data_IF_522102147816
#
_entry.id   IF_522102147816
#
_cell.length_a   1.000
_cell.length_b   1.000
_cell.length_c   1.000
_cell.angle_alpha   90.00
_cell.angle_beta   90.00
_cell.angle_gamma   90.00
#
_symmetry.space_group_name_H-M   'P 1'
#
loop_
_entity.id
_entity.type
_entity.pdbx_description
1 polymer ?
#
# COMPACT_ATOMS: atom_id res chain seq x y z
N UNK A 1 -0.18 -27.81 46.17
CA UNK A 1 0.45 -28.63 45.31
C UNK A 1 -0.59 -29.21 44.29
N UNK A 2 -0.56 -28.58 43.08
CA UNK A 2 -1.83 -28.70 41.94
C UNK A 2 -1.28 -27.66 40.64
N UNK A 3 -0.23 -28.06 39.82
CA UNK A 3 0.23 -27.70 38.92
C UNK A 3 -1.03 -28.40 37.55
N UNK A 4 -2.08 -28.02 37.14
CA UNK A 4 -1.53 -28.10 35.20
C UNK A 4 -1.70 -26.67 34.32
N UNK A 5 -1.27 -26.45 33.06
CA UNK A 5 -0.67 -27.69 32.38
C UNK A 5 -0.25 -26.48 31.37
N UNK A 6 0.72 -26.30 30.83
CA UNK A 6 1.34 -25.28 29.34
C UNK A 6 0.45 -25.86 28.09
N UNK A 7 -0.18 -25.13 27.50
CA UNK A 7 -0.57 -25.32 26.67
C UNK A 7 0.64 -24.94 25.76
N UNK A 8 1.09 -25.94 24.94
CA UNK A 8 2.05 -25.30 23.64
C UNK A 8 0.97 -25.48 22.55
N UNK A 9 0.71 -24.27 22.13
CA UNK A 9 -0.06 -24.09 20.87
C UNK A 9 1.36 -23.98 19.56
N UNK A 10 1.06 -25.04 18.95
CA UNK A 10 1.92 -24.58 17.67
C UNK A 10 1.33 -24.07 17.08
N UNK A 11 2.00 -22.37 16.70
CA UNK A 11 1.85 -22.28 15.45
C UNK A 11 1.71 -22.74 13.77
N UNK A 12 0.63 -22.99 13.22
CA UNK A 12 0.07 -23.33 12.03
C UNK A 12 0.83 -22.14 11.00
N UNK A 13 2.09 -22.24 10.76
CA UNK A 13 2.64 -21.13 9.58
C UNK A 13 1.73 -21.90 8.10
N UNK A 14 0.95 -20.77 7.48
CA UNK A 14 0.47 -21.00 6.16
C UNK A 14 1.43 -19.83 5.26
N UNK A 15 2.24 -20.29 4.94
CA UNK A 15 3.08 -18.74 3.69
C UNK A 15 3.24 -19.85 2.50
N UNK A 16 2.25 -20.07 2.02
CA UNK A 16 2.63 -20.15 0.29
C UNK A 16 3.06 -19.34 -0.55
N UNK A 17 4.45 -18.84 -0.33
CA UNK A 17 5.09 -17.66 -1.70
C UNK A 17 5.28 -18.88 -2.70
N UNK A 18 4.38 -18.32 -3.42
CA UNK A 18 4.25 -18.98 -4.76
C UNK A 18 5.14 -17.75 -5.48
N UNK A 19 6.49 -17.69 -5.55
CA UNK A 19 7.56 -17.02 -6.26
C UNK A 19 7.47 -17.40 -7.28
N UNK A 20 6.90 -16.81 -8.64
CA UNK A 20 7.29 -17.33 -9.94
C UNK A 20 8.29 -17.23 -10.17
N UNK A 21 9.46 -17.91 -10.41
CA UNK A 21 10.80 -17.55 -11.03
C UNK A 21 10.61 -17.01 -12.76
N UNK A 22 10.66 -15.73 -13.09
CA UNK A 22 10.89 -15.55 -14.20
C UNK A 22 12.04 -16.03 -14.19
N UNK A 23 12.48 -16.76 -15.41
CA UNK A 23 13.70 -17.45 -16.02
C UNK A 23 13.75 -16.54 -17.29
N UNK A 24 15.14 -15.85 -17.04
CA UNK A 24 15.65 -15.20 -17.81
C UNK A 24 15.89 -16.03 -19.26
N UNK A 25 14.69 -15.48 -20.21
CA UNK A 25 14.67 -16.08 -22.23
C UNK A 25 15.63 -14.94 -22.32
N UNK A 26 17.09 -15.07 -22.12
CA UNK A 26 18.18 -14.35 -23.16
C UNK A 26 18.00 -14.48 -24.80
N UNK A 27 16.91 -13.67 -25.16
CA UNK A 27 16.80 -13.16 -26.73
C UNK A 27 18.40 -13.00 -26.76
N UNK A 28 19.07 -14.10 -26.91
CA UNK A 28 20.26 -14.13 -28.02
C UNK A 28 19.90 -13.07 -29.28
N UNK A 29 20.88 -12.38 -29.87
CA UNK A 29 20.20 -12.02 -31.25
C UNK A 29 21.11 -12.96 -32.30
N UNK A 30 20.16 -13.55 -33.06
CA UNK A 30 21.11 -14.41 -34.08
C UNK A 30 21.24 -14.28 -35.39
N UNK A 31 23.15 -14.12 -35.01
CA UNK A 31 24.10 -13.79 -36.14
C UNK A 31 23.63 -14.69 -37.42
N UNK A 32 23.09 -14.86 -38.43
CA UNK A 32 23.74 -14.98 -39.63
C UNK A 32 23.84 -17.08 -39.92
N UNK A 33 22.83 -17.03 -40.46
CA UNK A 33 22.92 -18.35 -41.62
C UNK A 33 23.87 -19.75 -41.60
N UNK A 34 23.08 -20.74 -40.53
CA UNK A 34 23.57 -22.21 -41.02
C UNK A 34 22.45 -22.99 -40.40
N UNK A 35 21.97 -23.65 -41.53
CA UNK A 35 20.99 -24.74 -40.89
C UNK A 35 21.77 -25.80 -40.21
N UNK A 36 21.57 -26.01 -39.05
CA UNK A 36 22.12 -26.84 -37.94
C UNK A 36 22.05 -26.51 -36.55
N UNK A 37 20.61 -27.46 -36.15
CA UNK A 37 20.62 -28.14 -34.71
C UNK A 37 20.52 -27.29 -33.69
N UNK A 38 19.91 -26.46 -33.17
CA UNK A 38 20.11 -26.05 -31.73
C UNK A 38 18.52 -25.37 -31.34
N UNK A 39 17.57 -24.68 -31.91
CA UNK A 39 16.41 -24.27 -31.70
C UNK A 39 15.56 -25.48 -30.92
N UNK A 40 14.63 -25.04 -29.77
CA UNK A 40 13.76 -26.26 -29.03
C UNK A 40 12.55 -26.50 -30.24
N UNK A 41 11.79 -27.66 -30.38
CA UNK A 41 11.09 -27.61 -31.53
C UNK A 41 9.64 -27.27 -30.80
N UNK A 42 9.17 -26.33 -31.85
CA UNK A 42 7.89 -26.17 -31.63
C UNK A 42 6.60 -26.59 -31.00
N UNK A 43 7.08 -27.89 -30.87
CA UNK A 43 6.16 -29.15 -30.10
C UNK A 43 7.15 -28.81 -28.79
N UNK A 44 8.28 -28.97 -28.30
CA UNK A 44 8.30 -28.91 -26.86
C UNK A 44 7.88 -27.20 -26.19
N UNK A 45 8.35 -25.99 -27.10
CA UNK A 45 7.51 -24.92 -26.30
C UNK A 45 6.13 -25.19 -26.29
N UNK A 46 5.41 -26.05 -27.39
CA UNK A 46 3.74 -26.12 -27.10
C UNK A 46 3.48 -26.44 -25.39
N UNK A 47 4.31 -27.40 -25.72
CA UNK A 47 4.11 -28.78 -24.24
C UNK A 47 4.09 -27.85 -23.12
N UNK A 48 5.79 -26.76 -23.10
CA UNK A 48 6.10 -26.34 -21.76
C UNK A 48 5.08 -24.89 -21.64
N UNK A 49 4.74 -24.53 -22.84
CA UNK A 49 3.61 -23.65 -22.56
C UNK A 49 2.22 -24.25 -21.67
N UNK A 50 1.93 -24.85 -22.54
CA UNK A 50 0.44 -25.97 -22.08
C UNK A 50 0.71 -26.38 -20.41
N UNK A 51 1.99 -26.95 -20.37
CA UNK A 51 2.46 -27.03 -18.65
C UNK A 51 1.87 -26.00 -17.60
N UNK A 52 2.67 -24.67 -18.28
CA UNK A 52 2.83 -23.62 -17.18
C UNK A 52 1.11 -23.30 -17.09
N UNK A 53 0.58 -22.75 -18.00
CA UNK A 53 -0.76 -23.05 -18.11
C UNK A 53 -1.75 -23.35 -17.22
N UNK A 54 -1.59 -24.77 -17.08
CA UNK A 54 -1.72 -25.75 -16.20
C UNK A 54 -1.24 -25.51 -14.93
N UNK A 55 -0.34 -25.37 -14.66
CA UNK A 55 0.13 -25.28 -12.89
C UNK A 55 -0.33 -23.74 -12.77
N UNK A 56 -0.53 -22.86 -13.72
CA UNK A 56 -1.42 -21.54 -12.99
C UNK A 56 -2.32 -21.98 -13.14
N UNK A 57 -3.38 -22.46 -13.55
CA UNK A 57 -4.56 -22.76 -13.16
C UNK A 57 -4.89 -23.31 -11.94
N UNK A 58 -4.10 -24.86 -11.13
CA UNK A 58 -3.89 -25.14 -9.95
C UNK A 58 -3.41 -24.27 -9.32
N UNK A 59 -2.83 -23.83 -9.50
CA UNK A 59 -2.17 -22.69 -8.28
C UNK A 59 -3.26 -21.90 -7.97
N UNK A 60 -3.51 -20.84 -9.09
CA UNK A 60 -5.06 -20.06 -8.89
C UNK A 60 -6.11 -20.57 -8.45
N UNK A 61 -6.56 -21.96 -8.44
CA UNK A 61 -7.68 -22.85 -8.33
C UNK A 61 -7.46 -22.77 -6.48
N UNK A 62 -6.09 -23.15 -6.46
CA UNK A 62 -5.89 -23.31 -4.70
C UNK A 62 -5.91 -21.97 -4.03
N UNK A 63 -5.21 -21.06 -4.59
CA UNK A 63 -4.70 -19.38 -3.95
C UNK A 63 -6.62 -19.21 -3.78
N UNK A 64 -7.38 -19.16 -5.06
CA UNK A 64 -9.14 -18.93 -4.81
C UNK A 64 -9.58 -19.54 -3.78
N UNK A 65 -9.31 -20.83 -3.41
CA UNK A 65 -10.37 -21.45 -2.25
C UNK A 65 -9.28 -21.15 -1.16
N UNK A 66 -8.34 -20.76 -1.06
CA UNK A 66 -7.82 -20.81 0.39
C UNK A 66 -8.25 -18.71 0.87
N UNK A 67 -8.45 -18.13 -0.19
CA UNK A 67 -8.64 -16.56 -0.16
C UNK A 67 -10.33 -16.74 0.31
N UNK A 68 -11.43 -17.69 0.09
CA UNK A 68 -12.25 -17.91 0.31
C UNK A 68 -12.33 -18.14 1.85
N UNK A 69 -11.68 -18.89 2.28
CA UNK A 69 -11.69 -19.50 3.66
C UNK A 69 -10.77 -18.15 4.37
N UNK A 70 -9.92 -17.38 3.64
CA UNK A 70 -9.46 -16.31 4.32
C UNK A 70 -10.60 -15.28 4.40
N UNK A 71 -11.51 -14.82 3.77
CA UNK A 71 -11.89 -13.65 3.39
C UNK A 71 -12.86 -14.03 4.67
N UNK A 72 -13.35 -15.19 5.49
CA UNK A 72 -14.05 -15.53 6.56
C UNK A 72 -13.76 -15.23 7.33
N UNK A 73 -12.40 -15.33 7.87
CA UNK A 73 -11.53 -16.02 9.12
C UNK A 73 -11.17 -14.36 9.25
N UNK A 74 -10.89 -13.66 8.31
CA UNK A 74 -9.87 -11.81 8.73
C UNK A 74 -10.05 -11.66 9.92
N UNK A 75 -11.87 -11.31 9.34
CA UNK A 75 -12.61 -10.36 10.17
C UNK A 75 -12.79 -10.95 11.70
N UNK A 76 -12.52 -12.28 12.00
CA UNK A 76 -12.46 -12.72 13.67
C UNK A 76 -10.53 -12.66 13.63
N UNK A 77 -9.93 -12.14 12.91
CA UNK A 77 -8.37 -12.03 12.90
C UNK A 77 -8.30 -10.49 13.95
N UNK A 78 -8.85 -9.48 12.97
CA UNK A 78 -8.61 -8.08 13.02
C UNK A 78 -9.59 -7.55 14.65
N UNK A 79 -10.57 -8.51 14.97
CA UNK A 79 -11.53 -8.14 15.51
C UNK A 79 -10.79 -7.68 17.18
N UNK A 80 -11.79 -6.47 17.40
CA UNK A 80 -10.81 -5.26 18.24
C UNK A 80 -9.82 -5.02 18.64
N UNK A 81 -9.14 -5.26 17.08
CA UNK A 81 -7.81 -4.64 17.34
C UNK A 81 -7.19 -3.11 17.53
N UNK A 82 -8.45 -2.95 16.87
CA UNK A 82 -8.09 -0.83 16.48
C UNK A 82 -9.36 -0.35 17.65
N UNK A 83 -9.67 -0.92 18.23
CA UNK A 83 -10.54 -0.33 19.44
C UNK A 83 -10.66 1.06 19.72
N UNK A 84 -11.50 2.03 19.21
CA UNK A 84 -10.97 3.54 19.74
C UNK A 84 -9.91 4.91 19.05
N UNK A 85 -9.45 3.44 17.61
CA UNK A 85 -8.37 4.59 16.90
C UNK A 85 -8.79 5.03 15.52
N UNK A 86 -8.87 6.39 15.77
CA UNK A 86 -9.32 7.00 14.93
C UNK A 86 -7.83 6.59 12.97
N UNK A 87 -8.87 5.84 12.27
CA UNK A 87 -7.87 5.17 11.33
C UNK A 87 -8.51 5.69 10.09
N UNK A 88 -7.77 6.23 9.00
CA UNK A 88 -8.08 7.30 8.13
C UNK A 88 -8.05 5.95 6.88
N UNK A 89 -8.55 6.52 5.72
CA UNK A 89 -8.71 6.30 4.16
C UNK A 89 -8.14 6.74 2.94
N UNK A 90 -7.28 6.84 2.71
CA UNK A 90 -6.70 7.04 1.42
C UNK A 90 -6.36 6.20 0.21
N UNK A 91 -7.04 6.57 -0.67
CA UNK A 91 -6.96 6.04 -2.04
C UNK A 91 -5.67 6.58 -3.09
N UNK A 92 -5.22 6.59 -3.86
CA UNK A 92 -4.16 6.90 -5.02
C UNK A 92 -5.46 6.58 -5.86
N UNK A 93 -4.77 7.43 -7.01
CA UNK A 93 -5.75 7.68 -8.21
C UNK A 93 -5.91 5.95 -8.95
N UNK A 94 -5.07 5.46 -8.84
CA UNK A 94 -4.92 4.31 -9.50
C UNK A 94 -5.12 3.10 -8.48
N UNK A 95 -5.85 3.24 -7.61
CA UNK A 95 -6.39 1.74 -6.54
C UNK A 95 -8.03 1.53 -6.70
N UNK A 96 -7.79 0.72 -6.93
CA UNK A 96 -9.15 -0.63 -7.31
C UNK A 96 -10.70 -0.26 -5.66
N UNK A 97 -11.30 0.47 -6.44
CA UNK A 97 -12.37 0.35 -5.19
C UNK A 97 -12.45 -0.85 -4.42
N UNK A 98 -12.65 -2.05 -4.77
CA UNK A 98 -12.79 -3.03 -4.48
C UNK A 98 -12.02 -3.58 -3.31
N UNK A 99 -10.71 -3.18 -3.58
CA UNK A 99 -9.42 -3.15 -2.64
C UNK A 99 -9.46 -2.14 -1.30
N UNK A 100 -10.07 -0.87 -1.79
CA UNK A 100 -10.75 -0.24 -0.77
C UNK A 100 -11.67 -0.28 -0.10
N UNK A 101 -12.58 -0.89 -0.56
CA UNK A 101 -13.87 -1.46 0.07
C UNK A 101 -13.42 -2.27 1.27
N UNK A 102 -12.73 -3.33 1.10
CA UNK A 102 -12.18 -4.55 1.85
C UNK A 102 -11.68 -4.11 2.96
N UNK A 103 -10.33 -3.15 2.56
CA UNK A 103 -9.98 -2.10 3.93
C UNK A 103 -10.69 -2.05 4.61
N UNK A 104 -11.68 -0.98 3.96
CA UNK A 104 -12.13 0.00 5.06
C UNK A 104 -13.32 -0.89 5.78
N UNK A 105 -13.78 -2.36 4.80
CA UNK A 105 -14.72 -3.47 6.08
C UNK A 105 -14.16 -4.08 7.27
N UNK A 106 -12.65 -4.45 7.31
CA UNK A 106 -11.83 -5.07 7.63
C UNK A 106 -11.30 -3.96 8.80
N UNK A 107 -11.17 -2.18 8.47
CA UNK A 107 -11.06 -1.54 9.52
C UNK A 107 -12.30 -1.19 10.80
N UNK A 108 -13.37 -1.61 10.07
CA UNK A 108 -14.58 -1.43 10.59
C UNK A 108 -15.04 -2.81 11.77
N UNK A 109 -14.67 -4.46 11.38
CA UNK A 109 -14.46 -5.38 11.94
C UNK A 109 -13.66 -5.23 13.48
N UNK A 110 -12.07 -4.17 13.12
CA UNK A 110 -11.49 -4.39 13.64
C UNK A 110 -11.69 -3.22 15.26
N UNK A 111 -12.94 -3.00 15.18
CA UNK A 111 -13.56 -1.49 15.98
C UNK A 111 -12.50 0.20 15.51
N UNK A 112 -12.24 -0.27 14.51
CA UNK A 112 -11.75 1.39 14.54
C UNK A 112 -12.48 2.44 14.23
N UNK A 113 -11.86 3.51 15.05
CA UNK A 113 -13.10 4.84 14.49
C UNK A 113 -12.41 5.23 13.24
N UNK A 114 -13.76 5.15 12.54
CA UNK A 114 -14.38 6.21 10.95
C UNK A 114 -13.64 7.57 11.29
N UNK A 115 -11.94 7.74 10.32
CA UNK A 115 -11.96 9.16 10.39
C UNK A 115 -12.20 9.70 9.19
N UNK A 116 -12.48 9.16 8.37
CA UNK A 116 -13.03 9.54 7.03
C UNK A 116 -12.44 9.05 5.78
N UNK A 117 -12.61 8.95 4.76
CA UNK A 117 -11.85 8.62 3.24
C UNK A 117 -11.70 9.54 2.26
N UNK A 118 -10.71 9.44 1.64
CA UNK A 118 -10.21 10.47 0.78
C UNK A 118 -9.80 9.86 -0.67
N UNK A 119 -10.27 10.25 -1.77
CA UNK A 119 -9.41 9.75 -2.62
C UNK A 119 -8.21 10.87 -3.38
N UNK A 120 -7.49 10.60 -3.59
CA UNK A 120 -6.17 11.16 -4.73
C UNK A 120 -6.82 10.93 -6.19
N UNK A 121 -6.78 12.05 -7.20
CA UNK A 121 -7.58 11.86 -8.56
C UNK A 121 -5.97 12.29 -9.50
N UNK A 122 -5.71 11.46 -10.54
CA UNK A 122 -4.77 11.55 -11.56
C UNK A 122 -4.32 12.71 -11.49
N UNK A 123 -5.06 14.06 -11.34
CA UNK A 123 -4.33 15.58 -11.42
C UNK A 123 -3.49 15.56 -10.02
N UNK A 124 -3.12 14.70 -9.01
CA UNK A 124 -2.84 15.01 -8.18
C UNK A 124 -1.21 14.05 -8.42
N UNK A 125 -1.05 13.12 -9.23
CA UNK A 125 0.26 12.87 -9.80
C UNK A 125 0.81 13.07 -11.63
N UNK A 126 -0.05 14.13 -12.05
CA UNK A 126 0.35 14.77 -13.18
C UNK A 126 0.77 15.74 -13.19
N UNK A 127 1.95 15.93 -14.04
CA UNK A 127 3.61 16.84 -13.86
C UNK A 127 2.84 18.01 -14.39
N UNK A 128 1.87 18.05 -15.24
CA UNK A 128 1.36 19.41 -15.61
C UNK A 128 0.82 20.33 -14.50
N UNK A 129 0.15 19.59 -13.70
CA UNK A 129 -0.40 20.21 -12.39
C UNK A 129 0.46 20.20 -11.23
N UNK A 130 1.88 20.13 -11.37
CA UNK A 130 2.45 19.93 -10.22
C UNK A 130 2.86 20.98 -9.97
N UNK A 131 3.20 22.46 -10.30
CA UNK A 131 3.77 23.44 -9.74
C UNK A 131 2.25 24.56 -8.72
N UNK A 132 0.98 23.73 -9.32
CA UNK A 132 -0.36 24.43 -8.98
C UNK A 132 -0.53 23.48 -8.17
N UNK A 133 -0.38 22.40 -8.00
CA UNK A 133 -0.31 21.63 -6.36
C UNK A 133 0.95 22.36 -5.15
N UNK A 134 2.14 22.36 -6.15
CA UNK A 134 2.65 23.10 -4.90
C UNK A 134 2.29 24.46 -4.46
N UNK A 135 2.48 25.22 -5.42
CA UNK A 135 1.56 26.56 -4.56
C UNK A 135 -0.11 26.46 -3.62
N UNK A 136 -0.87 25.66 -4.07
CA UNK A 136 -1.89 25.81 -3.43
C UNK A 136 -1.33 24.85 -2.19
N UNK A 137 -0.41 24.09 -1.84
CA UNK A 137 -0.36 23.56 -0.45
C UNK A 137 0.54 24.69 0.19
N UNK A 138 0.90 25.06 -0.45
CA UNK A 138 2.17 26.14 0.18
C UNK A 138 1.10 27.12 0.65
N UNK A 139 0.21 27.52 0.26
CA UNK A 139 -0.31 28.72 0.59
C UNK A 139 -2.05 28.61 1.45
N UNK A 140 -1.69 27.02 1.72
CA UNK A 140 -2.96 26.17 2.55
C UNK A 140 -2.49 25.41 3.64
N UNK A 141 -1.32 25.81 4.05
CA UNK A 141 -0.48 24.82 5.03
C UNK A 141 -0.93 25.72 6.10
N UNK A 142 -1.52 24.50 7.03
CA UNK A 142 -2.35 24.61 8.25
C UNK A 142 -0.98 25.60 9.36
N UNK A 143 -1.55 26.15 10.38
CA UNK A 143 -0.88 26.49 11.08
C UNK A 143 0.18 25.83 11.68
N UNK A 144 1.51 26.21 11.91
CA UNK A 144 2.47 25.18 12.60
C UNK A 144 2.88 24.35 11.32
N UNK A 145 2.10 23.87 10.77
CA UNK A 145 3.00 22.77 9.81
C UNK A 145 4.54 23.16 9.17
N UNK A 146 5.29 22.46 9.06
CA UNK A 146 6.95 22.89 8.24
C UNK A 146 6.83 21.98 7.29
N UNK A 147 7.24 23.00 5.90
CA UNK A 147 7.77 22.11 5.15
C UNK A 147 8.82 22.02 4.56
N UNK A 148 9.44 21.04 3.81
CA UNK A 148 11.30 20.96 3.87
C UNK A 148 11.37 21.76 2.60
N UNK A 149 12.23 22.69 3.46
CA UNK A 149 13.10 24.29 2.36
C UNK A 149 14.39 23.66 1.72
N UNK A 150 14.90 22.13 0.90
CA UNK A 150 15.58 21.51 0.29
C UNK A 150 14.71 20.51 -0.55
N UNK A 151 13.75 20.22 -0.09
CA UNK A 151 12.86 19.05 -0.84
C UNK A 151 11.69 20.09 -1.17
N UNK A 152 11.47 20.81 -2.81
CA UNK A 152 10.68 21.43 -3.12
C UNK A 152 10.17 21.25 -4.13
N UNK A 153 9.37 19.89 -4.06
CA UNK A 153 8.65 19.38 -5.26
C UNK A 153 7.49 19.01 -4.71
N UNK A 154 6.23 18.99 -5.70
CA UNK A 154 4.93 19.02 -5.21
C UNK A 154 4.70 17.76 -4.57
N UNK A 155 5.15 16.77 -4.95
CA UNK A 155 4.68 15.11 -3.61
C UNK A 155 5.23 15.63 -2.42
N UNK A 156 6.35 15.92 -2.22
CA UNK A 156 6.86 16.39 -0.77
C UNK A 156 5.91 17.07 -0.24
N UNK A 157 6.05 18.27 -0.41
CA UNK A 157 5.26 19.26 0.03
C UNK A 157 3.41 19.14 0.10
N UNK A 158 2.86 18.48 -0.72
CA UNK A 158 1.44 17.91 -0.36
C UNK A 158 1.82 16.93 0.23
N UNK A 159 2.37 15.68 0.81
CA UNK A 159 2.44 14.66 1.88
C UNK A 159 2.72 15.33 3.19
N UNK A 160 3.58 16.46 3.26
CA UNK A 160 3.47 17.27 4.34
C UNK A 160 2.03 18.01 4.81
N UNK A 161 1.99 19.23 3.89
CA UNK A 161 0.64 19.72 4.05
C UNK A 161 -0.82 18.38 4.39
N UNK A 162 -0.59 17.63 3.83
CA UNK A 162 -1.75 16.51 4.35
C UNK A 162 -1.90 15.60 5.29
N UNK A 163 -0.41 15.36 5.71
CA UNK A 163 -0.17 14.93 6.95
C UNK A 163 -0.62 15.73 8.35
N UNK A 164 0.07 17.40 8.20
CA UNK A 164 -0.25 18.04 9.42
C UNK A 164 -1.37 18.35 9.15
N UNK A 165 -2.61 18.58 7.92
CA UNK A 165 -3.80 19.13 8.47
C UNK A 165 -4.83 17.58 8.57
N UNK A 166 -4.47 15.95 8.45
CA UNK A 166 -5.10 15.21 8.57
C UNK A 166 -4.91 14.33 9.83
N UNK A 167 -3.46 14.19 10.54
CA UNK A 167 -2.97 13.81 11.44
C UNK A 167 -3.46 13.91 12.93
N UNK A 168 -3.25 13.51 13.71
CA UNK A 168 -2.97 13.68 15.08
C UNK A 168 -1.44 13.76 15.70
N UNK A 169 -0.51 14.15 16.60
CA UNK A 169 0.00 13.93 17.33
C UNK A 169 0.36 13.02 18.24
N UNK A 170 1.40 11.95 17.41
CA UNK A 170 1.37 10.76 18.23
C UNK A 170 1.69 10.64 20.04
N UNK A 171 1.93 11.61 20.45
CA UNK A 171 2.68 11.28 21.53
C UNK A 171 1.04 12.72 22.35
N UNK A 172 0.53 13.12 21.94
CA UNK A 172 -0.41 14.08 22.71
C UNK A 172 -2.27 13.58 22.47
N UNK A 173 -2.23 13.00 21.26
CA UNK A 173 -3.27 12.18 20.74
C UNK A 173 -4.43 14.06 20.09
N UNK A 174 -3.67 14.86 19.85
CA UNK A 174 -4.23 16.38 19.63
C UNK A 174 -4.43 16.21 17.92
N UNK A 175 -5.42 17.07 17.87
CA UNK A 175 -5.00 17.12 16.14
C UNK A 175 -4.15 18.04 16.08
N UNK A 176 -3.27 17.89 14.92
CA UNK A 176 -1.89 18.62 14.11
C UNK A 176 -2.63 19.67 13.82
N UNK A 177 -3.98 19.82 13.06
CA UNK A 177 -4.53 21.68 12.54
C UNK A 177 -5.91 21.56 13.37
N UNK A 178 -6.04 22.85 12.98
CA UNK A 178 -7.27 23.25 13.78
C UNK A 178 -8.38 22.60 12.92
N UNK A 179 -9.50 22.84 13.04
CA UNK A 179 -10.87 22.40 12.14
C UNK A 179 -10.97 23.21 11.16
N UNK A 180 -11.00 24.57 11.06
CA UNK A 180 -10.82 25.27 10.10
C UNK A 180 -9.56 25.11 9.09
N UNK A 181 -8.49 24.91 9.93
CA UNK A 181 -7.41 24.92 8.76
C UNK A 181 -7.28 23.53 8.14
N UNK A 182 -7.81 22.81 8.84
CA UNK A 182 -8.19 21.18 7.83
C UNK A 182 -8.98 21.24 6.98
N UNK A 183 -9.92 22.14 6.93
CA UNK A 183 -11.05 22.16 6.29
C UNK A 183 -10.93 23.44 5.43
N UNK A 184 -10.10 24.54 5.02
CA UNK A 184 -9.08 25.50 3.91
C UNK A 184 -8.51 24.02 3.00
N UNK A 185 -7.55 23.81 3.76
CA UNK A 185 -6.55 22.73 3.19
C UNK A 185 -7.22 21.84 2.32
N UNK A 186 -8.56 21.03 2.97
CA UNK A 186 -8.91 19.68 1.71
C UNK A 186 -9.87 20.52 1.37
N UNK A 187 -11.16 21.85 0.91
CA UNK A 187 -11.51 22.30 0.36
C UNK A 187 -11.00 22.92 -0.42
N UNK A 188 -9.40 23.68 -0.79
CA UNK A 188 -8.79 23.95 -1.43
C UNK A 188 -8.49 22.56 -2.57
N UNK A 189 -8.00 21.70 -1.66
CA UNK A 189 -7.47 20.60 -2.81
C UNK A 189 -8.63 19.68 -3.69
N UNK A 190 -9.91 19.89 -3.37
CA UNK A 190 -11.16 19.39 -3.69
C UNK A 190 -11.27 20.34 -4.88
N UNK A 191 -11.45 21.72 -4.68
CA UNK A 191 -12.21 22.84 -5.49
C UNK A 191 -11.15 22.73 -6.81
N UNK A 192 -9.90 22.35 -6.40
CA UNK A 192 -9.06 22.69 -7.93
C UNK A 192 -8.81 21.15 -8.18
N UNK A 193 -9.52 19.87 -7.90
CA UNK A 193 -9.60 18.89 -8.36
C UNK A 193 -8.48 17.66 -8.09
N UNK A 194 -7.86 17.96 -7.17
CA UNK A 194 -6.45 16.97 -7.33
C UNK A 194 -7.03 15.87 -5.80
N UNK A 195 -8.11 15.88 -5.05
CA UNK A 195 -8.55 15.31 -4.60
C UNK A 195 -10.25 15.19 -4.29
N UNK A 196 -10.84 13.87 -3.79
CA UNK A 196 -12.18 14.46 -3.71
C UNK A 196 -12.51 13.25 -2.20
N UNK A 197 -13.67 13.53 -1.30
CA UNK A 197 -14.25 12.90 -0.31
C UNK A 197 -15.99 13.87 0.45
N UNK A 198 -16.24 13.35 1.24
CA UNK A 198 -17.62 13.26 1.56
C UNK A 198 -17.82 14.64 2.62
N UNK A 199 -18.03 15.30 2.17
CA UNK A 199 -18.57 16.76 3.74
C UNK A 199 -19.22 16.23 4.48
N UNK A 200 -18.20 16.71 5.71
CA UNK A 200 -18.41 16.67 7.28
C UNK A 200 -17.90 15.51 7.44
N UNK A 201 -16.92 14.38 6.89
CA UNK A 201 -16.68 13.20 7.05
C UNK A 201 -15.52 12.77 7.65
N UNK A 202 -14.54 14.05 7.31
CA UNK A 202 -12.97 14.21 7.97
C UNK A 202 -12.51 14.68 9.34
N UNK A 203 -12.12 13.48 10.04
CA UNK A 203 -11.80 13.84 11.13
C UNK A 203 -10.17 13.81 11.45
N UNK A 204 -9.09 14.35 12.33
CA UNK A 204 -8.07 14.14 12.47
C UNK A 204 -7.91 12.22 12.58
N UNK A 205 -7.31 11.91 12.47
CA UNK A 205 -6.17 10.44 12.22
C UNK A 205 -5.32 9.79 13.18
N UNK A 206 -5.09 8.75 13.92
CA UNK A 206 -4.44 8.72 14.30
C UNK A 206 -3.16 7.55 13.21
N UNK A 207 -4.38 6.72 12.73
CA UNK A 207 -3.23 6.18 11.59
C UNK A 207 -4.41 6.60 10.28
N UNK A 208 -3.00 6.16 9.80
CA UNK A 208 -3.27 6.09 7.98
C UNK A 208 -3.38 4.88 7.30
N UNK A 209 -4.15 4.15 6.39
CA UNK A 209 -3.86 3.48 5.27
C UNK A 209 -4.00 4.19 3.79
N UNK A 210 -2.83 3.82 3.41
CA UNK A 210 -3.00 4.47 1.98
C UNK A 210 -3.03 2.99 0.91
N UNK A 211 -4.23 3.24 0.25
CA UNK A 211 -4.38 2.25 -0.89
C UNK A 211 -3.66 2.45 -1.74
N UNK A 212 -2.84 1.70 -2.61
CA UNK A 212 -2.58 1.97 -3.85
C UNK A 212 -2.99 1.04 -4.88
N UNK A 213 -2.72 0.96 -5.75
CA UNK A 213 -2.57 0.05 -7.02
C UNK A 213 -1.59 -0.40 -7.40
N UNK A 214 -1.04 -1.09 -8.99
CA UNK A 214 -0.16 -2.03 -9.34
C UNK A 214 0.55 -0.93 -10.00
N UNK A 215 1.00 0.47 -10.25
CA UNK A 215 1.22 0.80 -11.21
C UNK A 215 3.37 0.69 -10.83
N UNK A 216 3.47 0.67 -12.07
CA UNK A 216 4.89 0.37 -12.75
C UNK A 216 5.81 1.11 -13.50
N UNK A 217 6.79 0.89 -14.13
CA UNK A 217 7.48 2.08 -15.18
C UNK A 217 7.08 1.41 -16.53
N UNK A 218 6.87 -0.18 -16.50
CA UNK A 218 6.38 -0.54 -17.92
C UNK A 218 7.78 -1.07 -18.62
N UNK A 219 7.88 -2.09 -19.63
CA UNK A 219 8.95 -2.21 -20.34
C UNK A 219 9.02 -1.22 -21.32
N UNK A 220 8.37 -0.48 -21.54
CA UNK A 220 8.75 0.67 -22.75
C UNK A 220 9.73 1.53 -21.54
N UNK A 221 11.36 1.71 -22.11
CA UNK A 221 11.69 2.85 -21.18
C UNK A 221 11.30 4.56 -21.34
N UNK A 222 9.88 4.71 -22.22
CA UNK A 222 9.73 6.02 -22.69
C UNK A 222 8.32 5.86 -21.86
N UNK A 223 7.86 5.51 -20.77
CA UNK A 223 6.51 6.09 -19.90
C UNK A 223 7.14 7.13 -19.13
N UNK A 224 7.79 8.00 -19.48
CA UNK A 224 7.81 9.51 -18.63
C UNK A 224 6.70 10.09 -17.84
N UNK A 225 5.44 10.05 -18.02
CA UNK A 225 4.30 10.20 -17.31
C UNK A 225 4.21 8.78 -15.99
N UNK A 226 4.24 7.77 -16.07
CA UNK A 226 4.28 6.69 -15.68
C UNK A 226 5.55 6.76 -13.97
N UNK A 227 6.89 6.86 -14.69
CA UNK A 227 7.85 7.34 -13.92
C UNK A 227 7.47 8.33 -12.92
N UNK A 228 7.19 9.74 -13.49
CA UNK A 228 6.88 10.65 -12.77
C UNK A 228 6.06 10.52 -11.75
N UNK A 229 4.56 10.05 -12.32
CA UNK A 229 3.27 9.46 -11.14
C UNK A 229 3.96 8.85 -10.12
N UNK A 230 4.88 7.50 -10.03
CA UNK A 230 5.66 6.92 -9.12
C UNK A 230 6.25 7.41 -8.58
N UNK A 231 7.35 8.28 -8.76
CA UNK A 231 8.22 9.36 -8.13
C UNK A 231 6.82 10.50 -7.23
N UNK A 232 6.22 10.80 -8.00
CA UNK A 232 5.73 11.84 -7.19
C UNK A 232 4.69 11.10 -5.96
N UNK A 233 4.45 10.05 -6.23
CA UNK A 233 3.76 8.62 -4.84
C UNK A 233 4.73 8.38 -3.99
N UNK A 234 6.11 8.44 -4.14
CA UNK A 234 6.64 7.62 -3.27
C UNK A 234 7.13 9.17 -2.49
N UNK A 235 7.29 10.38 -3.15
CA UNK A 235 7.64 11.40 -2.61
C UNK A 235 6.20 12.09 -1.67
N UNK A 236 5.24 12.06 -2.24
CA UNK A 236 4.01 12.08 -1.55
C UNK A 236 3.91 11.19 0.18
N UNK A 237 4.34 9.78 0.16
CA UNK A 237 4.57 9.28 0.83
C UNK A 237 5.35 9.16 2.02
N UNK A 238 6.42 10.02 1.73
CA UNK A 238 8.16 10.01 2.47
C UNK A 238 7.46 11.60 2.97
N UNK A 239 6.78 12.31 2.42
CA UNK A 239 6.42 13.81 2.86
C UNK A 239 5.52 13.82 3.66
N UNK A 240 4.08 12.82 3.92
CA UNK A 240 3.27 12.33 4.55
C UNK A 240 3.99 11.65 6.10
N UNK A 241 5.31 11.31 6.36
CA UNK A 241 6.55 10.59 7.51
C UNK A 241 7.02 11.71 7.89
N UNK A 242 6.11 12.96 7.60
CA UNK A 242 6.79 14.24 7.93
C UNK A 242 6.43 14.42 9.76
N UNK A 243 5.33 13.68 10.18
CA UNK A 243 4.78 13.47 11.18
C UNK A 243 4.61 11.78 11.91
N UNK A 244 4.85 11.36 13.13
CA UNK A 244 5.20 10.34 13.58
C UNK A 244 3.37 9.68 13.79
N UNK A 245 2.81 10.00 12.81
CA UNK A 245 2.04 8.91 12.47
C UNK A 245 1.81 7.48 12.16
N UNK A 246 0.96 6.61 12.32
CA UNK A 246 0.98 4.99 11.69
C UNK A 246 0.57 5.35 10.55
N UNK A 247 1.71 4.84 9.73
CA UNK A 247 1.21 5.12 8.50
C UNK A 247 1.45 3.45 7.47
N UNK A 248 0.24 3.07 7.08
CA UNK A 248 0.60 1.48 6.23
C UNK A 248 0.31 2.29 4.64
N UNK A 249 1.17 1.41 3.84
CA UNK A 249 0.78 1.84 2.07
C UNK A 249 0.52 0.02 1.73
N UNK A 250 -0.95 0.57 1.65
CA UNK A 250 -0.94 -1.24 0.87
C UNK A 250 -1.61 -1.20 -0.85
N UNK A 251 -0.54 -1.99 -1.51
CA UNK A 251 -0.38 -1.87 -2.68
C UNK A 251 -0.88 -2.76 -3.84
N UNK A 252 -0.44 -3.28 -4.62
CA UNK A 252 -1.16 -4.68 -5.54
C UNK A 252 0.21 -5.02 -5.92
N UNK A 253 0.68 -6.67 -5.91
CA UNK A 253 1.74 -7.16 -6.13
C UNK A 253 3.21 -6.53 -7.00
N UNK A 254 2.33 -6.03 -8.12
CA UNK A 254 3.05 -5.13 -9.60
C UNK A 254 3.63 -4.17 -8.45
N UNK A 255 3.66 -3.30 -7.50
CA UNK A 255 3.67 -2.64 -7.57
C UNK A 255 5.52 -2.79 -6.38
N UNK A 256 5.61 -4.18 -6.29
CA UNK A 256 6.70 -4.41 -5.53
C UNK A 256 7.51 -4.80 -6.31
N UNK A 257 7.86 -5.36 -7.58
CA UNK A 257 8.66 -5.49 -8.24
C UNK A 257 9.47 -3.67 -9.33
N UNK A 258 10.10 -4.30 -9.95
CA UNK A 258 11.22 -3.32 -10.53
C UNK A 258 10.67 -1.71 -10.59
N UNK A 259 11.32 -1.11 -9.54
CA UNK A 259 10.98 0.49 -10.06
C UNK A 259 9.37 0.90 -9.77
N UNK A 260 8.50 0.34 -9.30
CA UNK A 260 8.01 0.50 -8.48
C UNK A 260 7.35 1.18 -7.24
N UNK A 261 6.38 1.38 -6.99
CA UNK A 261 6.31 2.00 -5.50
C UNK A 261 6.70 1.48 -3.69
N UNK A 262 6.09 0.18 -4.30
CA UNK A 262 6.71 -0.32 -2.64
C UNK A 262 7.94 -0.79 -3.12
N UNK A 263 8.55 -1.23 -3.91
CA UNK A 263 9.75 -1.38 -4.49
C UNK A 263 10.70 -0.07 -3.59
N UNK A 264 10.43 0.90 -4.21
CA UNK A 264 11.07 2.21 -4.00
C UNK A 264 10.91 2.41 -2.54
N UNK A 265 10.21 2.00 -1.42
CA UNK A 265 9.45 2.31 -0.47
C UNK A 265 10.52 1.99 0.53
N UNK A 266 10.22 0.31 -0.03
CA UNK A 266 11.33 -0.79 0.78
C UNK A 266 12.89 -0.10 0.88
N UNK A 267 13.26 -0.14 -0.46
CA UNK A 267 14.83 0.34 -0.68
C UNK A 267 14.93 1.81 0.37
N UNK A 268 14.00 2.44 0.21
CA UNK A 268 14.50 3.69 1.01
C UNK A 268 14.87 3.43 2.85
N UNK A 269 13.86 2.45 3.36
CA UNK A 269 14.16 2.06 4.36
C UNK A 269 12.97 2.76 5.79
N UNK A 270 12.05 3.54 5.06
CA UNK A 270 11.41 4.40 5.53
C UNK A 270 10.24 3.89 6.70
N UNK A 271 9.64 4.37 7.81
CA UNK A 271 9.14 4.17 8.60
C UNK A 271 7.73 3.71 8.46
N UNK A 272 7.16 3.80 7.08
CA UNK A 272 5.98 3.16 6.60
C UNK A 272 5.85 1.91 6.32
N UNK A 273 4.75 1.22 7.00
CA UNK A 273 4.86 -0.34 6.89
C UNK A 273 3.89 -0.43 5.25
N UNK A 274 4.83 -1.60 4.70
CA UNK A 274 4.49 -1.51 3.70
C UNK A 274 3.75 -3.64 3.48
N UNK A 275 2.66 -3.00 2.76
CA UNK A 275 1.68 -4.12 2.34
C UNK A 275 1.43 -4.63 0.63
N UNK A 276 2.08 -5.38 0.16
CA UNK A 276 1.65 -5.69 -1.07
C UNK A 276 0.25 -6.51 -1.48
N UNK A 277 0.14 -7.15 -2.70
CA UNK A 277 -1.19 -7.86 -3.33
C UNK A 277 -2.12 -8.06 -2.25
N UNK A 278 -2.54 -6.48 -1.73
CA UNK A 278 -4.21 -5.87 -1.54
C UNK A 278 -5.38 -6.48 -2.23
N UNK A 279 -5.03 -7.21 -3.12
CA UNK A 279 -6.33 -8.08 -3.71
C UNK A 279 -6.41 -9.16 -3.53
N UNK A 280 -5.67 -9.68 -2.24
CA UNK A 280 -5.81 -10.85 -1.46
C UNK A 280 -6.31 -10.84 0.14
N UNK A 281 -7.58 -11.07 0.82
CA UNK A 281 -7.86 -11.36 1.54
C UNK A 281 -6.49 -11.54 2.97
N UNK A 282 -5.53 -12.17 2.78
CA UNK A 282 -4.24 -12.30 3.87
C UNK A 282 -3.80 -10.66 3.65
N UNK A 283 -3.75 -10.25 2.96
CA UNK A 283 -2.84 -9.11 2.52
C UNK A 283 -3.87 -7.75 2.62
N UNK A 284 -5.03 -7.35 2.73
CA UNK A 284 -6.01 -6.77 3.28
C UNK A 284 -6.83 -6.84 5.12
N UNK A 285 -6.24 -8.06 5.69
CA UNK A 285 -5.82 -8.49 6.98
C UNK A 285 -4.68 -8.06 7.33
N UNK A 286 -3.18 -8.65 6.84
CA UNK A 286 -1.88 -7.80 7.23
C UNK A 286 -1.75 -6.23 7.43
N UNK A 287 -2.73 -5.01 6.65
CA UNK A 287 -2.83 -3.97 6.26
C UNK A 287 -3.40 -3.18 7.55
N UNK A 288 -4.29 -4.01 7.86
CA UNK A 288 -4.93 -3.60 9.51
C UNK A 288 -4.34 -4.37 10.27
N UNK A 289 -3.86 -5.42 10.62
CA UNK A 289 -2.54 -5.35 11.75
C UNK A 289 -1.09 -4.86 11.51
N UNK A 290 -1.00 -4.22 10.54
CA UNK A 290 0.18 -3.28 10.28
C UNK A 290 -0.24 -1.64 11.25
N UNK A 291 -1.18 -1.43 10.92
CA UNK A 291 -1.77 -0.16 11.54
C UNK A 291 -1.32 -0.21 13.21
N UNK A 292 -1.87 -1.59 13.62
CA UNK A 292 -1.87 -1.85 14.93
C UNK A 292 -0.81 -2.21 15.63
N UNK A 293 0.22 -3.21 14.35
CA UNK A 293 1.76 -2.77 14.81
C UNK A 293 2.64 -1.30 14.91
N UNK A 294 2.29 -0.56 14.15
CA UNK A 294 2.84 0.36 13.68
C UNK A 294 2.43 1.02 15.52
N UNK A 295 0.75 1.62 15.65
CA UNK A 295 0.12 2.10 16.87
C UNK A 295 1.40 1.21 17.89
N UNK A 296 2.10 0.57 17.90
CA UNK A 296 2.51 -0.45 19.21
C UNK A 296 4.01 0.13 18.83
N UNK A 297 4.16 0.82 17.84
CA UNK A 297 5.68 1.51 17.73
C UNK A 297 6.36 0.27 16.91
N UNK A 298 5.89 -0.73 16.40
CA UNK A 298 6.66 -1.29 15.50
C UNK A 298 6.51 -0.81 13.99
N UNK A 299 6.96 -1.64 12.75
CA UNK A 299 6.25 -1.98 11.43
C UNK A 299 6.86 -3.53 10.81
N UNK A 300 6.92 -3.14 9.54
CA UNK A 300 7.13 -4.77 9.05
C UNK A 300 7.06 -4.28 7.30
N UNK A 301 7.19 -5.08 6.54
CA UNK A 301 7.00 -5.23 5.02
C UNK A 301 6.78 -6.66 5.13
N UNK A 302 5.46 -6.76 4.18
CA UNK A 302 4.00 -7.54 4.32
C UNK A 302 4.18 -8.03 2.61
N UNK A 303 3.54 -9.35 2.33
CA UNK A 303 2.71 -9.75 1.33
C UNK A 303 3.25 -10.85 1.11
N UNK A 304 3.24 -11.04 -0.38
CA UNK A 304 3.79 -12.24 -1.34
C UNK A 304 5.09 -12.42 -2.30
N UNK A 305 5.30 -10.56 -2.54
CA UNK A 305 6.34 -10.25 -3.60
C UNK A 305 7.30 -11.14 -3.14
N UNK A 306 8.90 -11.12 -3.13
CA UNK A 306 10.08 -11.43 -2.99
C UNK A 306 11.16 -11.30 -1.97
N UNK A 307 10.52 -9.49 -2.25
CA UNK A 307 11.47 -8.70 -1.11
C UNK A 307 10.05 -8.10 -0.06
N UNK A 308 8.74 -9.17 0.33
CA UNK A 308 8.60 -9.01 1.69
C UNK A 308 9.36 -9.77 2.69
N UNK A 309 8.87 -9.16 4.20
CA UNK A 309 9.24 -10.40 5.26
C UNK A 309 8.12 -10.68 5.54
N UNK A 310 7.48 -11.28 5.47
CA UNK A 310 6.40 -12.01 5.81
C UNK A 310 5.20 -11.73 5.09
N UNK A 311 3.89 -12.94 5.06
CA UNK A 311 2.85 -12.27 4.47
C UNK A 311 1.84 -11.50 5.70
N UNK A 312 2.07 -11.23 6.75
CA UNK A 312 1.13 -10.15 7.66
C UNK A 312 2.43 -10.56 8.92
N UNK A 313 1.93 -9.14 9.51
CA UNK A 313 2.71 -8.82 10.87
C UNK A 313 1.75 -10.24 12.02
N UNK A 314 2.36 -10.39 12.94
CA UNK A 314 2.43 -11.54 13.97
C UNK A 314 0.96 -11.34 14.49
N UNK A 315 0.00 -12.20 14.44
CA UNK A 315 -1.17 -12.78 15.05
C UNK A 315 -1.14 -12.21 16.21
N UNK A 316 -2.53 -11.73 16.89
CA UNK A 316 -2.97 -11.46 18.12
C UNK A 316 -2.82 -12.28 19.06
N UNK A 317 -1.98 -12.94 19.96
CA UNK A 317 -2.17 -13.71 21.17
C UNK A 317 -3.21 -14.33 21.45
N UNK A 318 -4.06 -13.45 21.46
CA UNK A 318 -5.58 -14.28 22.06
C UNK A 318 -6.86 -14.33 21.54
N UNK A 319 -6.86 -14.63 20.18
CA UNK A 319 -7.48 -15.38 19.06
C UNK A 319 -7.84 -16.72 19.61
#
# INVERSE_FOLDING_TARGET
MGSPKSLIVTGLGFGAAIGIALGTLVIAPNMDSTPGRGGESNDEVREKYSKLVLDHNIAKAQLDSADSVMGDLGRYVVDGTLVQRPVMVLSMPDANDADVTAVKDLLGSADSTDAGSIKLTEKFLAQESADKLLSLVTTTLPAGAKLDKKKIDAGTHAGQALAAGLMMDAKTTQPLATVDDRATLLRALRDAGYIDYKDGTILPAQAVVIVGGGLTPGEDEESPGKKYAIDTTVKFLEGFESTDAAMVYAGRVQSAGDGGVLEKLRAAKTGISTVDSIDHPVSQMASVLAVKEQLDGGRGVYGSAANAEGAAPALPKDL
#
